data_IF_615660024130
#
_entry.id   IF_615660024130
#
_cell.length_a   1.000
_cell.length_b   1.000
_cell.length_c   1.000
_cell.angle_alpha   90.00
_cell.angle_beta   90.00
_cell.angle_gamma   90.00
#
_symmetry.space_group_name_H-M   'P 1'
#
loop_
_entity.id
_entity.type
_entity.pdbx_description
1 polymer ?
#
# COMPACT_ATOMS: atom_id res chain seq x y z
N UNK A 1 -0.78 -10.30 12.34
CA UNK A 1 -0.55 -10.45 10.36
C UNK A 1 1.05 -11.51 10.56
N UNK A 2 0.75 -12.29 9.53
CA UNK A 2 1.96 -13.36 8.85
C UNK A 2 2.47 -12.60 7.48
N UNK A 3 3.60 -12.54 7.52
CA UNK A 3 4.35 -12.25 6.24
C UNK A 3 5.40 -12.78 5.77
N UNK A 4 5.41 -12.99 4.86
CA UNK A 4 6.68 -13.42 4.07
C UNK A 4 6.89 -12.83 2.57
N UNK A 5 8.46 -12.23 2.67
CA UNK A 5 8.80 -11.15 1.76
C UNK A 5 9.77 -12.19 0.92
N UNK A 6 10.29 -12.55 -0.19
CA UNK A 6 11.20 -13.41 -1.69
C UNK A 6 10.52 -14.46 -1.38
N UNK A 7 9.96 -15.54 -0.75
CA UNK A 7 8.93 -16.32 -0.95
C UNK A 7 7.80 -16.70 -0.50
N UNK A 8 7.08 -17.80 -1.20
CA UNK A 8 5.87 -18.56 -0.21
C UNK A 8 6.26 -19.04 0.92
N UNK A 9 5.37 -19.54 1.86
CA UNK A 9 5.76 -19.79 3.48
C UNK A 9 5.96 -21.73 2.69
N UNK A 10 6.90 -22.19 3.39
CA UNK A 10 6.85 -23.78 3.38
C UNK A 10 5.86 -24.58 3.45
N UNK A 11 4.49 -24.24 3.89
CA UNK A 11 3.67 -24.25 4.57
C UNK A 11 2.44 -23.96 3.61
N UNK A 12 2.69 -23.11 2.71
CA UNK A 12 1.66 -22.30 1.41
C UNK A 12 0.08 -23.59 1.73
N UNK A 13 0.74 -24.19 1.23
CA UNK A 13 -0.51 -24.77 0.27
C UNK A 13 -1.19 -25.41 1.91
N UNK A 14 -0.55 -25.32 2.84
CA UNK A 14 -1.85 -25.59 3.88
C UNK A 14 -2.67 -24.14 4.44
N UNK A 15 -1.64 -23.27 4.49
CA UNK A 15 -2.48 -21.72 4.61
C UNK A 15 -3.40 -21.60 3.38
N UNK A 16 -3.40 -22.05 2.41
CA UNK A 16 -4.12 -22.32 1.30
C UNK A 16 -5.69 -22.61 1.70
N UNK A 17 -5.43 -23.97 1.92
CA UNK A 17 -6.08 -24.69 2.41
C UNK A 17 -7.23 -24.63 3.46
N UNK A 18 -6.60 -23.97 4.73
CA UNK A 18 -7.03 -23.10 5.77
C UNK A 18 -7.68 -22.54 5.67
N UNK A 19 -7.70 -21.15 5.19
CA UNK A 19 -8.01 -19.50 5.04
C UNK A 19 -9.37 -19.95 4.52
N UNK A 20 -10.67 -18.78 4.46
CA UNK A 20 -11.74 -18.72 4.01
C UNK A 20 -11.62 -17.59 2.80
N UNK A 21 -10.96 -16.92 2.88
CA UNK A 21 -10.54 -16.33 1.62
C UNK A 21 -9.05 -16.32 1.24
N UNK A 22 -8.67 -16.46 -0.32
CA UNK A 22 -7.62 -16.79 -1.04
C UNK A 22 -7.53 -15.84 -2.07
N UNK A 23 -6.71 -14.61 -2.17
CA UNK A 23 -6.32 -14.06 -2.87
C UNK A 23 -4.97 -14.15 -3.80
N UNK A 24 -4.80 -15.08 -5.00
CA UNK A 24 -3.60 -15.18 -5.40
C UNK A 24 -3.40 -14.72 -6.88
N UNK A 25 -2.41 -14.26 -7.16
CA UNK A 25 -1.87 -13.97 -8.12
C UNK A 25 -1.05 -15.08 -8.71
N UNK A 26 -1.79 -15.66 -9.75
CA UNK A 26 -0.59 -17.21 -10.39
C UNK A 26 0.57 -16.60 -10.44
N UNK A 27 1.46 -17.39 -10.09
CA UNK A 27 2.69 -17.88 -10.05
C UNK A 27 3.00 -17.93 -11.84
N UNK A 28 3.79 -16.55 -12.13
CA UNK A 28 3.97 -16.09 -13.62
C UNK A 28 5.28 -17.14 -13.73
N UNK A 29 5.87 -17.72 -14.43
CA UNK A 29 7.18 -17.72 -14.94
C UNK A 29 8.72 -17.14 -15.33
N UNK A 30 7.87 -15.92 -15.15
CA UNK A 30 8.79 -14.78 -15.22
C UNK A 30 9.47 -14.36 -14.44
N UNK A 31 10.34 -14.18 -13.66
CA UNK A 31 11.34 -13.72 -12.98
C UNK A 31 10.49 -12.80 -11.46
N UNK A 32 10.62 -12.60 -10.66
CA UNK A 32 10.50 -11.33 -9.44
C UNK A 32 10.77 -12.45 -7.84
N UNK A 33 10.01 -11.43 -7.08
CA UNK A 33 9.73 -11.96 -5.46
C UNK A 33 8.29 -12.24 -4.98
N UNK A 34 8.08 -13.28 -4.31
CA UNK A 34 6.81 -13.35 -4.03
C UNK A 34 6.80 -12.49 -2.43
N UNK A 35 5.20 -11.98 -2.71
CA UNK A 35 5.03 -11.50 -1.08
C UNK A 35 3.85 -12.31 -0.68
N UNK A 36 4.11 -12.94 0.61
CA UNK A 36 2.45 -13.81 1.20
C UNK A 36 2.57 -12.86 2.49
N UNK A 37 1.13 -12.84 2.51
CA UNK A 37 0.47 -12.21 3.69
C UNK A 37 -0.72 -13.05 4.50
N UNK A 38 -0.86 -13.39 5.20
CA UNK A 38 -1.70 -14.13 6.12
C UNK A 38 -2.10 -13.31 7.27
N UNK A 39 -3.45 -13.24 7.10
CA UNK A 39 -4.59 -11.91 8.37
C UNK A 39 -5.48 -12.72 9.09
N UNK A 40 -4.88 -12.93 10.67
CA UNK A 40 -5.56 -13.15 11.51
C UNK A 40 -6.52 -12.91 12.29
N UNK A 41 -7.44 -13.15 12.97
CA UNK A 41 -8.41 -12.68 14.15
C UNK A 41 -7.31 -12.39 15.29
N UNK A 42 -7.29 -11.67 15.99
CA UNK A 42 -6.38 -11.63 17.10
C UNK A 42 -6.76 -12.26 18.61
N UNK A 43 -7.80 -13.19 18.41
CA UNK A 43 -7.63 -13.95 19.15
C UNK A 43 -7.05 -15.55 19.86
N UNK A 44 -6.39 -15.87 18.63
CA UNK A 44 -5.68 -17.01 19.10
C UNK A 44 -4.36 -17.44 18.29
N UNK A 45 -2.90 -18.22 18.98
CA UNK A 45 -2.17 -18.03 18.21
C UNK A 45 -1.96 -19.24 17.86
N UNK A 46 -2.71 -19.87 17.90
CA UNK A 46 -2.47 -21.35 17.13
C UNK A 46 -3.62 -21.38 15.71
N UNK A 47 -4.44 -19.94 15.23
CA UNK A 47 -5.63 -20.01 14.02
C UNK A 47 -5.03 -19.93 13.04
N UNK A 48 -5.15 -20.46 11.88
CA UNK A 48 -4.71 -20.70 10.65
C UNK A 48 -4.93 -19.14 9.95
N UNK A 49 -4.79 -18.22 9.23
CA UNK A 49 -5.02 -16.96 8.73
C UNK A 49 -6.12 -16.90 7.85
N UNK A 50 -7.47 -16.66 8.16
CA UNK A 50 -8.32 -16.31 7.56
C UNK A 50 -8.27 -15.38 6.34
N UNK A 51 -7.69 -15.04 6.05
CA UNK A 51 -7.83 -14.32 4.80
C UNK A 51 -6.13 -14.55 4.08
N UNK A 52 -5.64 -14.95 3.22
CA UNK A 52 -4.38 -15.21 2.43
C UNK A 52 -4.32 -14.64 0.82
N UNK A 53 -3.20 -13.35 0.98
CA UNK A 53 -3.06 -13.00 -0.02
C UNK A 53 -1.36 -13.29 -0.54
N UNK A 54 -1.64 -13.46 -2.00
CA UNK A 54 -0.13 -13.47 -2.30
C UNK A 54 -0.19 -12.33 -3.53
N UNK A 55 1.36 -11.43 -3.17
CA UNK A 55 1.48 -10.80 -4.48
C UNK A 55 2.57 -11.24 -5.24
N UNK A 56 2.99 -10.99 -6.68
CA UNK A 56 4.22 -10.79 -7.40
C UNK A 56 4.54 -9.43 -7.61
N UNK A 57 5.74 -9.48 -7.21
CA UNK A 57 6.22 -7.87 -7.30
C UNK A 57 7.81 -8.21 -8.41
N UNK A 58 8.18 -7.12 -9.06
CA UNK A 58 9.94 -6.94 -9.65
C UNK A 58 10.37 -6.58 -8.70
N UNK A 59 11.56 -6.79 -8.16
CA UNK A 59 12.14 -5.97 -7.50
C UNK A 59 13.93 -6.26 -7.68
N UNK A 60 14.63 -5.88 -8.92
CA UNK A 60 15.83 -6.36 -9.12
C UNK A 60 16.74 -5.94 -8.45
N UNK A 61 16.49 -4.91 -8.35
CA UNK A 61 17.72 -4.17 -6.85
C UNK A 61 17.36 -4.26 -5.61
N UNK A 62 16.29 -5.14 -5.44
CA UNK A 62 16.10 -5.21 -3.91
C UNK A 62 15.49 -3.95 -3.47
N UNK A 63 15.32 -2.93 -3.52
CA UNK A 63 14.62 -1.26 -3.15
C UNK A 63 13.49 -1.24 -2.72
N UNK A 64 12.20 -2.00 -3.40
CA UNK A 64 10.54 -1.87 -3.42
C UNK A 64 10.35 -2.79 -2.44
N UNK A 65 10.98 -2.80 -1.59
CA UNK A 65 9.96 -3.26 -0.40
C UNK A 65 8.59 -3.19 -0.14
N UNK A 66 7.99 -4.51 -0.06
CA UNK A 66 6.64 -4.18 0.43
C UNK A 66 6.05 -3.33 1.51
N UNK A 67 5.08 -2.39 1.50
CA UNK A 67 4.60 -2.04 3.03
C UNK A 67 2.89 -2.35 3.08
N UNK A 68 2.81 -2.12 4.11
CA UNK A 68 1.39 -2.50 5.06
C UNK A 68 0.81 -1.49 5.72
N UNK A 69 -0.84 -1.25 6.00
CA UNK A 69 -1.10 -0.14 6.63
C UNK A 69 -2.77 -0.68 7.10
N UNK A 70 -2.69 -0.72 8.16
CA UNK A 70 -4.14 -1.02 8.87
C UNK A 70 -4.99 -0.26 9.51
N UNK A 71 -6.00 0.50 8.71
CA UNK A 71 -6.89 1.65 9.02
C UNK A 71 -7.69 0.51 9.92
N UNK A 72 -7.55 0.91 11.45
CA UNK A 72 -8.35 -0.01 11.95
C UNK A 72 -10.26 0.49 12.41
N UNK A 73 -10.21 1.51 12.06
CA UNK A 73 -11.52 2.32 12.37
C UNK A 73 -12.58 1.59 10.94
N UNK A 74 -12.37 1.02 10.23
CA UNK A 74 -12.74 0.67 9.42
C UNK A 74 -12.61 -0.74 8.26
N UNK A 75 -11.20 -1.22 9.14
CA UNK A 75 -10.66 -2.52 9.11
C UNK A 75 -10.35 -2.71 7.59
N UNK A 76 -9.82 -1.67 7.11
CA UNK A 76 -9.02 -1.57 5.53
C UNK A 76 -7.51 -1.88 5.31
N UNK A 77 -6.93 -3.30 5.21
CA UNK A 77 -5.72 -2.98 5.01
C UNK A 77 -5.13 -2.51 3.70
N UNK A 78 -4.45 -1.76 3.32
CA UNK A 78 -3.34 -1.40 2.57
C UNK A 78 -2.10 -2.20 2.45
N UNK A 79 -1.79 -2.81 1.33
CA UNK A 79 -0.61 -3.41 0.61
C UNK A 79 -0.21 -2.76 -0.67
N UNK A 80 0.91 -2.56 -0.73
CA UNK A 80 1.91 -2.03 -1.75
C UNK A 80 3.62 -2.87 -1.99
N UNK A 81 3.60 -3.49 -2.94
CA UNK A 81 4.82 -4.00 -3.69
C UNK A 81 4.96 -4.23 -4.74
N UNK A 82 5.83 -3.58 -4.94
CA UNK A 82 6.84 -3.33 -6.33
C UNK A 82 5.33 -2.08 -7.31
N UNK A 83 5.21 -2.59 -8.27
CA UNK A 83 4.02 -1.69 -8.71
C UNK A 83 2.85 -1.97 -8.68
N UNK A 84 2.34 -2.47 -7.43
CA UNK A 84 1.03 -3.27 -7.37
C UNK A 84 0.49 -2.78 -5.88
N UNK A 85 -0.74 -1.97 -6.06
CA UNK A 85 -1.23 -1.36 -4.72
C UNK A 85 -2.86 -2.58 -4.84
N UNK A 86 -2.74 -2.88 -3.79
CA UNK A 86 -4.07 -3.57 -3.09
C UNK A 86 -4.92 -3.04 -2.01
N UNK A 87 -6.04 -2.98 -1.59
CA UNK A 87 -6.86 -2.86 -0.35
C UNK A 87 -7.78 -3.80 0.30
N UNK A 88 -7.45 -4.21 1.33
CA UNK A 88 -9.24 -5.39 1.87
C UNK A 88 -9.65 -4.64 3.03
N UNK A 89 -11.04 -5.12 3.21
CA UNK A 89 -11.30 -5.14 4.41
C UNK A 89 -11.08 -6.33 5.27
N UNK A 90 -10.30 -6.23 6.07
CA UNK A 90 -9.95 -7.53 6.51
C UNK A 90 -11.02 -7.96 7.48
N UNK A 91 -12.67 -7.62 7.72
CA UNK A 91 -13.34 -8.22 8.46
C UNK A 91 -14.64 -9.20 7.53
N UNK A 92 -14.66 -8.60 6.41
CA UNK A 92 -15.35 -9.02 4.99
C UNK A 92 -14.79 -10.12 4.33
N UNK A 93 -13.15 -9.86 4.04
CA UNK A 93 -12.05 -10.35 3.37
C UNK A 93 -12.48 -9.67 2.00
N UNK A 94 -13.30 -8.97 1.44
CA UNK A 94 -13.31 -8.20 0.21
C UNK A 94 -12.53 -7.25 0.00
N UNK A 95 -12.19 -7.66 -1.42
CA UNK A 95 -10.72 -6.55 -2.13
C UNK A 95 -11.85 -5.55 -2.48
N UNK A 96 -11.26 -3.87 -1.82
CA UNK A 96 -11.43 -2.92 -1.97
C UNK A 96 -11.45 -2.22 -3.10
N UNK A 97 -9.73 -2.13 -3.09
CA UNK A 97 -9.47 -1.81 -4.47
C UNK A 97 -8.22 -2.49 -5.03
N UNK A 98 -8.21 -2.34 -6.45
CA UNK A 98 -6.70 -3.08 -6.48
C UNK A 98 -6.04 -1.27 -7.98
N UNK A 99 -4.72 -0.89 -7.85
CA UNK A 99 -4.60 0.11 -8.18
C UNK A 99 -2.89 -0.01 -8.33
N UNK A 100 -1.71 0.38 -9.48
CA UNK A 100 -0.68 0.61 -9.68
C UNK A 100 -0.12 2.02 -9.57
N UNK A 101 0.98 1.61 -9.48
CA UNK A 101 2.00 2.89 -9.29
C UNK A 101 2.66 2.84 -10.26
N UNK A 102 3.22 4.27 -11.37
CA UNK A 102 3.89 4.36 -12.79
C UNK A 102 5.50 3.58 -12.21
N UNK A 103 6.18 3.43 -10.86
CA UNK A 103 7.03 2.79 -10.50
C UNK A 103 7.15 2.07 -9.28
N UNK A 104 8.64 2.00 -8.94
CA UNK A 104 8.24 0.71 -8.01
C UNK A 104 7.53 1.93 -6.33
N UNK A 105 6.75 1.53 -5.66
CA UNK A 105 6.27 1.31 -4.11
C UNK A 105 7.34 1.46 -2.93
N UNK A 106 7.12 2.97 -2.55
CA UNK A 106 8.13 2.78 -1.24
C UNK A 106 7.42 2.61 -0.05
N UNK A 107 6.58 3.32 0.25
CA UNK A 107 5.76 3.23 1.46
C UNK A 107 3.94 3.65 1.70
N UNK A 108 3.63 3.54 3.14
CA UNK A 108 2.03 4.04 3.01
C UNK A 108 2.40 4.88 4.23
N UNK A 109 1.65 6.31 4.16
CA UNK A 109 1.70 6.75 5.85
C UNK A 109 0.62 7.19 5.74
N UNK A 110 0.00 7.17 7.20
CA UNK A 110 -1.77 7.47 7.27
C UNK A 110 -1.25 9.63 8.10
N UNK A 111 -2.00 9.89 7.50
CA UNK A 111 -2.58 11.34 8.32
C UNK A 111 -3.76 11.48 8.33
N UNK A 112 -4.13 11.36 9.76
CA UNK A 112 -5.71 11.57 9.96
C UNK A 112 -6.42 10.95 8.73
N UNK A 113 -7.88 11.22 8.10
CA UNK A 113 -8.41 10.45 7.29
C UNK A 113 -7.71 10.46 5.84
N UNK A 114 -6.40 10.38 5.43
CA UNK A 114 -6.11 10.43 4.79
C UNK A 114 -4.79 9.47 4.69
N UNK A 115 -4.74 8.50 4.11
CA UNK A 115 -3.21 7.75 3.09
C UNK A 115 -2.65 8.52 2.14
N UNK A 116 -1.29 8.31 2.51
CA UNK A 116 -0.27 9.07 1.46
C UNK A 116 0.48 7.74 1.16
N UNK A 117 0.75 7.66 -0.37
CA UNK A 117 1.65 6.75 -1.01
C UNK A 117 2.39 7.54 -1.44
N UNK A 118 3.91 7.05 -1.25
CA UNK A 118 5.10 7.33 -1.65
C UNK A 118 5.39 6.12 -2.78
N UNK A 119 5.97 6.42 -3.75
CA UNK A 119 6.69 5.57 -5.25
C UNK A 119 7.76 6.33 -5.69
N UNK A 120 8.81 5.71 -6.13
CA UNK A 120 9.50 6.28 -7.03
C UNK A 120 9.20 7.27 -7.76
N UNK A 121 8.05 7.68 -8.26
CA UNK A 121 7.69 8.71 -9.54
C UNK A 121 6.70 8.95 -9.62
N UNK A 122 6.07 8.50 -8.36
CA UNK A 122 4.41 8.87 -8.09
C UNK A 122 4.37 9.22 -6.22
N UNK A 123 3.70 10.56 -6.08
CA UNK A 123 2.89 10.81 -5.03
C UNK A 123 1.31 10.52 -4.69
N UNK A 124 0.79 9.87 -4.05
CA UNK A 124 -0.53 9.67 -4.11
C UNK A 124 -1.47 10.23 -2.63
N UNK A 125 -2.38 9.99 -2.62
CA UNK A 125 -3.19 10.71 -1.85
C UNK A 125 -4.79 9.54 -1.45
N UNK A 126 -5.38 8.84 -0.68
CA UNK A 126 -6.10 7.75 -0.66
C UNK A 126 -7.10 8.36 0.44
N UNK A 127 -8.04 8.15 0.58
CA UNK A 127 -8.96 8.11 1.99
C UNK A 127 -8.95 7.00 2.91
N UNK A 128 -8.92 6.87 3.79
CA UNK A 128 -8.90 5.56 4.67
C UNK A 128 -9.94 4.54 4.63
N UNK A 129 -10.86 4.95 3.71
CA UNK A 129 -11.51 4.08 2.94
C UNK A 129 -11.54 3.14 1.46
N UNK A 130 -10.50 3.39 1.14
CA UNK A 130 -9.52 2.83 -0.18
C UNK A 130 -10.05 3.31 -1.26
N UNK A 131 -10.38 4.59 -1.40
CA UNK A 131 -10.99 5.55 -2.10
C UNK A 131 -9.70 6.20 -2.66
N UNK A 132 -8.87 6.38 -4.12
CA UNK A 132 -8.46 7.07 -4.44
C UNK A 132 -8.51 8.25 -4.76
N UNK A 133 -7.94 9.77 -3.93
CA UNK A 133 -8.61 11.20 -4.34
C UNK A 133 -7.69 11.58 -5.47
N UNK A 134 -6.32 11.80 -5.31
CA UNK A 134 -5.56 12.44 -6.28
C UNK A 134 -4.08 11.82 -6.01
N UNK A 135 -3.60 11.70 -7.63
CA UNK A 135 -1.75 11.35 -7.49
C UNK A 135 -0.99 12.40 -8.19
N UNK A 136 -0.11 12.30 -8.30
CA UNK A 136 1.18 13.19 -8.81
C UNK A 136 2.42 12.92 -9.08
N UNK A 137 3.40 13.05 -10.12
CA UNK A 137 4.06 12.67 -10.98
C UNK A 137 5.35 13.39 -9.80
N UNK A 138 6.30 13.12 -9.28
CA UNK A 138 7.53 13.44 -8.57
C UNK A 138 8.77 13.11 -9.18
N UNK A 139 9.95 14.02 -9.16
CA UNK A 139 11.51 12.95 -9.82
C UNK A 139 12.10 13.12 -8.49
N UNK A 140 13.05 12.00 -8.35
CA UNK A 140 13.64 12.15 -7.54
C UNK A 140 15.14 13.31 -7.76
N UNK A 141 15.31 13.73 -6.23
CA UNK A 141 14.98 13.24 -4.99
C UNK A 141 13.80 14.28 -5.30
N UNK A 142 13.47 13.50 -4.40
CA UNK A 142 12.10 14.34 -3.66
C UNK A 142 11.76 13.84 -2.08
N UNK A 143 10.90 14.65 -1.52
CA UNK A 143 9.79 14.51 0.07
C UNK A 143 8.87 15.09 0.25
N UNK A 144 8.13 15.19 1.32
CA UNK A 144 7.01 15.48 1.47
C UNK A 144 6.91 15.58 2.87
N UNK A 145 6.18 16.54 3.31
CA UNK A 145 5.45 17.04 4.62
C UNK A 145 4.20 17.69 4.88
N UNK A 146 3.55 16.86 5.87
CA UNK A 146 2.40 17.75 6.27
C UNK A 146 1.99 18.32 7.08
N UNK A 147 1.04 19.62 6.79
CA UNK A 147 0.40 20.35 7.83
C UNK A 147 -1.06 20.56 7.78
N UNK A 148 -1.22 19.92 8.62
CA UNK A 148 -2.99 20.45 8.32
C UNK A 148 -3.81 19.33 7.38
N UNK A 149 -4.42 20.19 6.27
CA UNK A 149 -5.22 19.64 5.24
C UNK A 149 -3.95 19.71 4.11
N UNK A 150 -2.54 19.84 4.35
CA UNK A 150 -2.07 20.39 3.18
C UNK A 150 -0.77 19.60 3.34
N UNK A 151 -0.54 18.68 1.92
CA UNK A 151 0.70 18.79 1.90
C UNK A 151 1.39 19.53 0.84
N UNK A 152 2.94 19.45 1.77
CA UNK A 152 4.40 20.07 0.97
C UNK A 152 4.96 18.89 0.19
N UNK A 153 5.20 19.03 -1.15
CA UNK A 153 6.41 18.16 -1.86
C UNK A 153 7.45 19.05 -1.79
N UNK A 154 8.67 18.74 -1.72
CA UNK A 154 9.97 19.31 -2.30
C UNK A 154 10.45 18.19 -3.42
N UNK A 155 10.47 18.97 -5.11
CA UNK A 155 10.91 17.88 -5.72
C UNK A 155 12.22 18.49 -6.49
N UNK A 156 13.43 17.85 -6.19
CA UNK A 156 14.27 18.47 -6.57
C UNK A 156 14.55 20.19 -6.37
N UNK A 157 14.01 20.48 -4.81
CA UNK A 157 14.45 21.62 -4.33
C UNK A 157 13.51 22.80 -4.37
N UNK A 158 12.06 22.23 -5.08
CA UNK A 158 11.20 23.00 -5.53
C UNK A 158 9.79 22.68 -5.20
N UNK A 159 9.33 23.60 -3.96
CA UNK A 159 8.47 23.05 -3.18
C UNK A 159 6.84 23.40 -3.64
N UNK A 160 6.47 22.54 -3.94
CA UNK A 160 4.47 22.63 -4.02
C UNK A 160 3.71 22.47 -2.98
N UNK A 161 2.92 23.17 -2.24
CA UNK A 161 1.84 22.97 -1.42
C UNK A 161 0.55 22.60 -1.83
N UNK A 162 -0.17 21.33 -1.80
CA UNK A 162 -0.89 20.93 -2.61
C UNK A 162 -2.08 20.67 -1.30
N UNK A 163 -3.68 21.00 -1.40
CA UNK A 163 -4.59 20.53 -0.27
C UNK A 163 -4.70 18.88 -0.62
N UNK A 164 -4.44 18.25 0.66
CA UNK A 164 -4.86 16.52 0.61
C UNK A 164 -6.20 15.88 0.44
N UNK A 165 -7.46 17.00 0.07
CA UNK A 165 -8.47 16.74 -0.25
C UNK A 165 -8.67 16.67 -2.35
N UNK A 166 -8.06 17.75 -2.37
CA UNK A 166 -8.03 17.37 -4.04
C UNK A 166 -7.00 17.70 -5.10
N UNK A 167 -5.81 17.92 -4.39
CA UNK A 167 -4.53 17.98 -5.31
C UNK A 167 -4.05 19.01 -6.02
N UNK A 168 -5.57 20.11 -5.52
CA UNK A 168 -5.25 21.66 -5.76
C UNK A 168 -4.11 22.11 -5.05
N UNK A 169 -3.23 23.32 -5.39
CA UNK A 169 -2.60 24.13 -5.12
C UNK A 169 -3.61 25.68 -3.82
N UNK A 170 -2.41 24.62 -2.88
CA UNK A 170 -3.40 25.96 -1.44
C UNK A 170 -3.33 26.69 -1.49
N UNK A 171 -4.33 27.81 -1.64
CA UNK A 171 -4.36 29.13 -1.70
C UNK A 171 -3.07 30.51 -0.84
N UNK A 172 -2.15 30.44 -1.62
CA UNK A 172 -1.41 31.71 -0.52
C UNK A 172 -2.07 32.27 -0.67
N UNK A 173 -2.54 33.11 0.96
CA UNK A 173 -2.80 34.33 1.23
C UNK A 173 -1.58 34.96 0.84
N UNK A 174 -1.67 35.92 -0.30
CA UNK A 174 -0.65 37.13 -0.76
C UNK A 174 -1.15 38.11 0.67
N UNK A 175 -0.28 38.08 1.77
CA UNK A 175 -0.46 39.45 2.41
C UNK A 175 0.41 40.91 1.87
#
# INVERSE_FOLDING_TARGET
>A
MLIEDGSLPRIFDSYVKNAAIVDRVEPSTLGGRDLFVGVCDGGSPHRWPEIVITQKYEDASGTFHPGFLLVPENSILFIGAGERLVGYNVESGERVFEDRTDYGFWGWTRQGDYILMSAELEFGVWRTTGEKLWSTFVEPPWSFNVSGENVELDIMGQRKTLRLETGTAALTNVR
#
